data_IF_289381700324
#
_entry.id   IF_289381700324
#
_cell.length_a   1.000
_cell.length_b   1.000
_cell.length_c   1.000
_cell.angle_alpha   90.00
_cell.angle_beta   90.00
_cell.angle_gamma   90.00
#
_symmetry.space_group_name_H-M   'P 1'
#
loop_
_entity.id
_entity.type
_entity.pdbx_description
1 polymer ?
#
# COMPACT_ATOMS: atom_id res chain seq x y z
N UNK A 1 -2.08 -97.31 63.22
CA UNK A 1 -1.57 -98.32 64.89
C UNK A 1 -2.06 -97.04 65.62
N UNK A 2 -3.24 -97.24 66.31
CA UNK A 2 -3.29 -97.57 67.77
C UNK A 2 -3.49 -95.86 68.42
N UNK A 3 -5.04 -96.13 68.43
CA UNK A 3 -5.79 -95.48 70.01
C UNK A 3 -4.85 -94.29 71.01
N UNK A 4 -5.97 -93.45 71.89
CA UNK A 4 -7.43 -93.59 72.28
C UNK A 4 -7.47 -92.18 72.90
N UNK A 5 -8.50 -91.48 72.92
CA UNK A 5 -9.79 -91.19 73.48
C UNK A 5 -9.27 -90.87 75.20
N UNK A 6 -9.65 -89.91 75.73
CA UNK A 6 -10.69 -89.62 76.67
C UNK A 6 -10.87 -87.63 76.96
N UNK A 7 -11.72 -87.37 76.65
CA UNK A 7 -13.09 -86.94 77.87
C UNK A 7 -12.54 -86.16 78.82
N UNK A 8 -13.17 -85.06 78.97
CA UNK A 8 -14.08 -84.63 79.66
C UNK A 8 -13.18 -83.52 80.83
N UNK A 9 -13.72 -82.79 81.55
CA UNK A 9 -15.56 -82.06 81.58
C UNK A 9 -15.18 -80.27 81.80
N UNK A 10 -16.04 -79.64 81.79
CA UNK A 10 -16.63 -78.74 82.26
C UNK A 10 -15.91 -77.47 83.15
N UNK A 11 -16.04 -76.63 83.37
CA UNK A 11 -15.53 -75.29 84.07
C UNK A 11 -15.61 -73.85 83.47
N UNK A 12 -17.36 -73.63 83.59
CA UNK A 12 -17.25 -71.90 83.18
C UNK A 12 -16.72 -71.14 84.43
N UNK A 13 -15.94 -69.89 84.31
CA UNK A 13 -15.58 -69.24 84.95
C UNK A 13 -16.19 -67.90 84.65
N UNK A 14 -16.98 -67.08 85.25
CA UNK A 14 -17.33 -66.11 85.27
C UNK A 14 -16.87 -65.08 84.59
N UNK A 15 -17.13 -64.31 83.63
CA UNK A 15 -16.33 -63.17 82.45
C UNK A 15 -16.91 -62.04 84.16
N UNK A 16 -16.35 -61.41 84.59
CA UNK A 16 -16.30 -59.82 85.28
C UNK A 16 -16.00 -59.17 83.84
N UNK A 17 -17.09 -58.32 83.65
CA UNK A 17 -17.49 -57.12 82.95
C UNK A 17 -16.19 -56.25 83.08
N UNK A 18 -15.14 -56.00 82.73
CA UNK A 18 -14.45 -55.14 82.78
C UNK A 18 -15.01 -53.57 82.17
N UNK A 19 -15.63 -53.05 82.67
CA UNK A 19 -15.92 -51.17 82.83
C UNK A 19 -14.81 -50.14 81.82
N UNK A 20 -14.65 -50.38 80.34
CA UNK A 20 -13.72 -49.78 80.29
C UNK A 20 -14.22 -48.07 80.38
N UNK A 21 -13.13 -47.35 81.03
CA UNK A 21 -13.70 -45.97 80.96
C UNK A 21 -13.87 -44.91 79.61
N UNK A 22 -15.04 -44.32 80.04
CA UNK A 22 -15.31 -44.22 78.39
C UNK A 22 -14.64 -42.63 77.99
N UNK A 23 -14.54 -42.51 77.20
CA UNK A 23 -13.79 -41.81 76.03
C UNK A 23 -14.15 -40.38 75.97
N UNK A 24 -13.90 -39.68 77.07
CA UNK A 24 -13.60 -38.16 77.46
C UNK A 24 -12.80 -37.24 76.73
N UNK A 25 -11.55 -38.03 76.11
CA UNK A 25 -10.35 -37.51 75.43
C UNK A 25 -10.72 -37.06 73.77
N UNK A 26 -11.82 -37.93 73.27
CA UNK A 26 -11.41 -37.58 71.75
C UNK A 26 -12.29 -36.22 71.27
N UNK A 27 -13.23 -35.72 72.25
CA UNK A 27 -13.96 -34.39 71.96
C UNK A 27 -13.14 -32.85 71.96
N UNK A 28 -12.21 -33.21 72.93
CA UNK A 28 -11.09 -32.11 73.46
C UNK A 28 -10.49 -32.00 72.38
N UNK A 29 -9.83 -32.89 71.58
CA UNK A 29 -8.99 -32.64 70.35
C UNK A 29 -9.51 -32.14 69.58
N UNK A 30 -10.81 -32.69 68.53
CA UNK A 30 -11.17 -32.30 67.47
C UNK A 30 -11.70 -30.48 67.93
N UNK A 31 -12.27 -30.05 69.44
CA UNK A 31 -12.89 -28.75 69.12
C UNK A 31 -11.45 -27.77 68.83
N UNK A 32 -10.39 -28.82 69.61
CA UNK A 32 -8.92 -27.51 68.90
C UNK A 32 -8.96 -27.50 67.35
N UNK A 33 -8.73 -29.01 66.96
CA UNK A 33 -8.99 -29.50 65.63
C UNK A 33 -9.53 -28.13 64.58
N UNK A 34 -10.81 -27.98 65.38
CA UNK A 34 -11.77 -27.03 64.76
C UNK A 34 -11.60 -25.14 64.35
N UNK A 35 -10.90 -24.77 66.03
CA UNK A 35 -10.34 -23.76 66.23
C UNK A 35 -9.35 -23.55 65.45
N UNK A 36 -8.40 -24.42 65.55
CA UNK A 36 -6.90 -23.95 64.64
C UNK A 36 -7.50 -24.30 63.12
N UNK A 37 -8.71 -25.05 62.46
CA UNK A 37 -9.05 -24.72 61.04
C UNK A 37 -9.96 -23.32 60.70
N UNK A 38 -11.02 -23.13 61.90
CA UNK A 38 -11.31 -21.76 61.87
C UNK A 38 -10.18 -20.53 61.55
N UNK A 39 -9.18 -20.22 62.57
CA UNK A 39 -7.81 -19.83 62.62
C UNK A 39 -7.03 -19.30 61.14
N UNK A 40 -7.22 -21.11 60.48
CA UNK A 40 -6.15 -20.81 59.51
C UNK A 40 -7.21 -20.22 58.49
N UNK A 41 -8.52 -20.37 58.20
CA UNK A 41 -9.64 -19.91 57.68
C UNK A 41 -9.46 -18.35 57.55
N UNK A 42 -9.51 -17.61 58.37
CA UNK A 42 -9.50 -16.33 58.74
C UNK A 42 -8.07 -15.86 57.99
N UNK A 43 -6.91 -16.56 58.72
CA UNK A 43 -5.94 -16.16 58.64
C UNK A 43 -5.86 -16.16 56.54
N UNK A 44 -6.03 -17.03 55.89
CA UNK A 44 -6.18 -17.43 54.58
C UNK A 44 -7.23 -16.13 53.95
N UNK A 45 -8.01 -15.82 54.41
CA UNK A 45 -9.09 -14.73 54.40
C UNK A 45 -8.23 -13.49 54.41
N UNK A 46 -7.80 -12.96 55.26
CA UNK A 46 -6.78 -12.22 55.53
C UNK A 46 -6.28 -12.42 54.37
N UNK A 47 -5.12 -12.87 54.20
CA UNK A 47 -4.14 -13.16 53.32
C UNK A 47 -4.54 -13.00 51.88
N UNK A 48 -5.68 -13.57 51.73
CA UNK A 48 -6.43 -13.00 50.12
C UNK A 48 -6.66 -11.71 50.14
N UNK A 49 -7.31 -11.52 51.31
CA UNK A 49 -8.08 -10.21 51.46
C UNK A 49 -6.60 -9.09 51.18
N UNK A 50 -5.23 -9.14 51.71
CA UNK A 50 -4.24 -8.40 51.80
C UNK A 50 -3.84 -8.38 50.10
N UNK A 51 -3.45 -9.24 49.72
CA UNK A 51 -3.23 -9.94 48.56
C UNK A 51 -3.96 -9.00 47.18
N UNK A 52 -5.66 -9.36 47.31
CA UNK A 52 -6.16 -8.38 46.78
C UNK A 52 -6.11 -7.24 46.49
N UNK A 53 -5.93 -6.38 47.73
CA UNK A 53 -5.39 -4.97 47.94
C UNK A 53 -4.39 -4.42 47.32
N UNK A 54 -3.63 -5.50 47.97
CA UNK A 54 -2.14 -5.19 47.10
C UNK A 54 -1.81 -5.30 45.81
N UNK A 55 -2.41 -6.19 45.03
CA UNK A 55 -2.03 -6.91 43.68
C UNK A 55 -3.36 -6.29 42.67
N UNK A 56 -4.50 -5.59 43.34
CA UNK A 56 -5.52 -4.82 42.71
C UNK A 56 -4.66 -3.53 41.52
N UNK A 57 -4.30 -2.83 42.03
CA UNK A 57 -3.33 -1.55 41.69
C UNK A 57 -2.64 -1.99 40.71
N UNK A 58 -1.41 -3.27 40.73
CA UNK A 58 -0.87 -3.56 39.81
C UNK A 58 -1.40 -4.04 38.66
N UNK A 59 -2.54 -5.41 38.64
CA UNK A 59 -3.06 -5.56 37.62
C UNK A 59 -3.89 -4.67 37.20
N UNK A 60 -4.21 -3.57 37.42
CA UNK A 60 -5.11 -2.62 37.14
C UNK A 60 -4.33 -1.74 36.01
N UNK A 61 -2.81 -1.29 36.47
CA UNK A 61 -2.01 -0.54 35.83
C UNK A 61 -1.73 -1.15 34.63
N UNK A 62 -1.49 -2.37 34.43
CA UNK A 62 -0.84 -3.06 33.55
C UNK A 62 -2.05 -3.24 32.48
N UNK A 63 -3.60 -2.99 32.60
CA UNK A 63 -4.77 -3.00 31.85
C UNK A 63 -4.94 -2.01 31.25
N UNK A 64 -4.64 -0.66 31.67
CA UNK A 64 -5.15 0.44 31.33
C UNK A 64 -4.72 0.97 30.29
N UNK A 65 -3.43 1.06 30.13
CA UNK A 65 -3.02 1.48 28.72
C UNK A 65 -2.85 2.63 28.32
N UNK A 66 -1.89 3.12 29.16
CA UNK A 66 -1.61 5.18 29.31
C UNK A 66 -0.71 5.02 28.11
N UNK A 67 -1.11 6.34 27.12
CA UNK A 67 -0.52 6.33 25.56
C UNK A 67 -0.61 8.08 26.17
N UNK A 68 0.72 8.41 25.31
CA UNK A 68 1.48 9.87 25.19
C UNK A 68 0.21 10.49 24.28
N UNK A 69 -0.13 11.52 24.19
CA UNK A 69 -0.85 12.46 23.16
C UNK A 69 0.27 12.80 22.77
N UNK A 70 0.11 12.42 21.60
CA UNK A 70 0.81 13.02 19.86
C UNK A 70 0.91 14.43 19.00
N UNK A 71 1.51 14.95 18.51
CA UNK A 71 1.42 15.94 17.58
C UNK A 71 1.36 14.56 16.66
N UNK A 72 0.01 15.25 15.56
CA UNK A 72 0.25 14.34 14.29
C UNK A 72 -0.76 15.11 13.09
N UNK A 73 -0.40 14.52 12.21
CA UNK A 73 -1.25 14.81 11.06
C UNK A 73 -2.57 13.81 10.83
N UNK A 74 -3.82 14.44 10.79
CA UNK A 74 -4.87 13.91 10.29
C UNK A 74 -5.17 14.74 8.59
N UNK A 75 -4.91 12.98 7.39
CA UNK A 75 -5.60 13.31 6.41
C UNK A 75 -7.01 12.31 5.76
N UNK A 76 -7.68 13.07 5.29
CA UNK A 76 -8.48 12.14 4.30
C UNK A 76 -8.19 12.18 3.12
N UNK A 77 -8.00 10.82 2.46
CA UNK A 77 -7.69 10.18 1.35
C UNK A 77 -8.86 10.01 0.61
N UNK A 78 -9.08 9.93 -0.90
CA UNK A 78 -9.62 9.08 -1.74
C UNK A 78 -8.37 8.72 -2.42
N UNK A 79 -8.67 7.15 -2.86
CA UNK A 79 -7.49 6.85 -3.64
C UNK A 79 -8.85 6.56 -5.12
N UNK A 80 -7.85 7.37 -6.42
CA UNK A 80 -8.34 7.88 -7.63
C UNK A 80 -7.43 7.32 -8.49
N UNK A 81 -7.42 6.81 -10.18
CA UNK A 81 -6.93 6.10 -11.01
C UNK A 81 -6.59 7.04 -12.07
N UNK A 82 -6.29 7.42 -12.65
CA UNK A 82 -6.23 8.50 -14.22
C UNK A 82 -5.44 8.22 -14.81
N UNK A 83 -5.47 9.25 -16.09
CA UNK A 83 -4.14 8.74 -17.03
C UNK A 83 -3.46 10.58 -17.13
N UNK A 84 -2.44 10.00 -17.32
CA UNK A 84 -1.41 11.15 -17.28
C UNK A 84 -1.15 11.91 -18.85
N UNK A 85 -1.60 12.66 -19.11
CA UNK A 85 -1.54 13.49 -20.00
C UNK A 85 -0.48 14.65 -20.65
N UNK A 86 0.90 15.13 -21.29
CA UNK A 86 1.81 16.04 -21.75
C UNK A 86 1.80 16.33 -22.97
N UNK A 87 2.26 17.76 -23.11
CA UNK A 87 2.60 18.15 -24.73
C UNK A 87 3.83 17.26 -25.20
N UNK A 88 3.46 16.45 -26.41
CA UNK A 88 4.33 15.26 -26.54
C UNK A 88 3.88 15.92 -27.80
N UNK A 89 5.12 16.20 -29.05
CA UNK A 89 5.37 16.33 -30.25
C UNK A 89 6.26 15.06 -30.59
N UNK A 90 5.56 14.31 -31.56
CA UNK A 90 6.20 13.66 -32.43
C UNK A 90 6.86 13.91 -33.32
N UNK A 91 7.87 13.18 -33.74
CA UNK A 91 8.89 13.51 -34.92
C UNK A 91 8.67 11.91 -35.98
N UNK A 92 8.37 12.47 -36.72
CA UNK A 92 8.10 11.51 -38.11
C UNK A 92 9.71 11.49 -38.88
N UNK A 93 9.65 10.47 -39.26
CA UNK A 93 10.92 9.62 -40.19
C UNK A 93 10.92 10.61 -41.46
N UNK A 94 12.09 11.43 -41.88
CA UNK A 94 11.89 12.57 -42.53
C UNK A 94 11.92 11.85 -44.14
N UNK A 95 12.98 10.64 -44.35
CA UNK A 95 12.40 9.56 -45.47
C UNK A 95 12.01 8.46 -45.27
N UNK A 96 11.91 7.38 -46.27
CA UNK A 96 12.00 5.91 -45.76
C UNK A 96 13.00 5.45 -45.44
N UNK A 97 13.83 4.50 -44.64
CA UNK A 97 15.17 4.55 -44.58
C UNK A 97 15.16 3.63 -43.24
N UNK A 98 16.33 3.13 -42.78
CA UNK A 98 16.53 2.35 -41.88
C UNK A 98 17.24 3.13 -41.04
N UNK A 99 16.86 2.63 -39.38
CA UNK A 99 17.45 4.15 -38.20
C UNK A 99 19.11 3.47 -37.90
N UNK A 100 19.77 4.26 -37.96
CA UNK A 100 21.36 3.95 -37.68
C UNK A 100 21.92 4.07 -36.39
N UNK A 101 21.35 5.74 -36.17
CA UNK A 101 21.56 6.09 -34.75
C UNK A 101 21.00 6.68 -33.83
N UNK A 102 20.12 6.45 -32.81
CA UNK A 102 19.37 7.02 -32.23
C UNK A 102 20.18 8.20 -30.70
N UNK A 103 19.37 8.98 -30.28
CA UNK A 103 19.65 9.68 -29.21
C UNK A 103 19.38 9.41 -27.93
N UNK A 104 19.95 9.08 -27.05
CA UNK A 104 19.48 8.45 -25.57
C UNK A 104 18.07 8.63 -25.21
N UNK A 105 17.22 8.03 -25.10
CA UNK A 105 16.05 7.78 -24.77
C UNK A 105 16.15 8.30 -22.82
N UNK A 106 15.11 9.32 -22.54
CA UNK A 106 14.71 9.43 -21.39
C UNK A 106 15.83 10.56 -20.58
N UNK A 107 16.68 10.98 -22.09
CA UNK A 107 17.49 12.43 -21.80
C UNK A 107 16.78 13.77 -22.49
N UNK A 108 16.90 14.71 -21.79
CA UNK A 108 17.05 16.21 -22.27
C UNK A 108 17.97 16.88 -23.46
N UNK A 109 17.13 17.08 -24.54
CA UNK A 109 17.83 17.25 -25.57
C UNK A 109 17.66 18.61 -26.18
N UNK A 110 18.65 19.57 -26.58
CA UNK A 110 18.44 20.91 -27.14
C UNK A 110 18.20 20.59 -28.38
N UNK A 111 17.17 21.82 -28.59
CA UNK A 111 16.77 22.04 -30.10
C UNK A 111 17.83 22.30 -31.33
N UNK A 112 17.87 21.71 -32.40
CA UNK A 112 18.78 21.48 -33.47
C UNK A 112 19.79 20.26 -33.33
N UNK A 113 19.47 19.55 -32.45
CA UNK A 113 20.21 18.12 -31.99
C UNK A 113 19.84 17.34 -32.54
N UNK A 114 20.41 16.25 -33.58
CA UNK A 114 19.96 15.20 -33.91
C UNK A 114 19.45 14.26 -33.09
N UNK A 115 17.96 13.59 -33.12
CA UNK A 115 17.17 12.89 -32.30
C UNK A 115 17.50 11.15 -32.87
N UNK A 116 18.07 11.01 -34.66
CA UNK A 116 18.09 10.17 -34.79
C UNK A 116 18.90 10.28 -36.66
N UNK A 117 19.33 9.68 -36.59
CA UNK A 117 19.88 9.62 -37.99
C UNK A 117 19.84 8.25 -38.96
N UNK A 118 19.18 8.50 -40.10
CA UNK A 118 18.47 7.26 -41.09
C UNK A 118 19.28 7.10 -42.12
N UNK A 119 19.39 6.01 -42.65
CA UNK A 119 19.98 5.78 -44.18
C UNK A 119 18.94 5.66 -44.93
N UNK A 120 18.59 6.52 -45.90
CA UNK A 120 17.84 6.21 -46.70
C UNK A 120 17.41 4.68 -47.60
N UNK A 121 16.33 4.50 -47.82
CA UNK A 121 16.43 3.11 -48.17
C UNK A 121 14.95 3.21 -48.97
N UNK A 122 14.96 2.39 -50.28
CA UNK A 122 13.88 2.35 -51.01
C UNK A 122 13.37 1.58 -50.67
N UNK A 123 11.78 0.87 -51.04
CA UNK A 123 11.70 -0.32 -50.68
C UNK A 123 11.83 -1.65 -51.91
N UNK A 124 12.34 -1.46 -53.08
CA UNK A 124 12.96 -1.99 -53.71
C UNK A 124 14.82 -2.74 -53.28
N UNK A 125 15.46 -1.50 -52.60
CA UNK A 125 16.55 -1.76 -51.94
C UNK A 125 16.11 -2.91 -50.68
N UNK A 126 15.22 -2.70 -50.05
CA UNK A 126 15.19 -2.98 -48.46
C UNK A 126 14.47 -5.17 -48.80
N UNK A 127 14.09 -4.93 -49.97
CA UNK A 127 13.51 -6.13 -50.34
C UNK A 127 14.97 -7.10 -50.91
N UNK A 128 15.98 -6.32 -51.81
CA UNK A 128 17.16 -7.09 -52.04
C UNK A 128 17.79 -7.37 -50.64
N UNK A 129 18.01 -6.25 -49.71
CA UNK A 129 18.82 -6.75 -48.26
C UNK A 129 18.26 -7.59 -47.69
N UNK A 130 16.61 -8.20 -47.72
CA UNK A 130 16.04 -9.53 -47.21
C UNK A 130 16.38 -10.37 -47.72
N UNK A 131 16.24 -10.38 -48.93
CA UNK A 131 16.81 -11.82 -49.94
C UNK A 131 18.51 -12.22 -49.48
N UNK A 132 18.92 -11.27 -49.59
CA UNK A 132 20.68 -11.57 -49.08
C UNK A 132 21.13 -11.67 -47.57
N UNK A 133 20.02 -11.32 -46.23
CA UNK A 133 20.08 -12.13 -45.28
C UNK A 133 19.58 -13.15 -45.19
N UNK A 134 17.78 -13.67 -45.63
CA UNK A 134 17.40 -14.88 -45.56
C UNK A 134 18.28 -15.79 -45.78
N UNK A 135 19.18 -15.68 -47.18
CA UNK A 135 20.11 -17.07 -47.34
C UNK A 135 21.34 -16.82 -46.37
N UNK A 136 21.89 -15.93 -45.48
CA UNK A 136 22.51 -16.18 -44.69
C UNK A 136 21.88 -16.74 -43.00
N UNK A 137 20.67 -16.10 -43.12
CA UNK A 137 19.83 -16.61 -41.46
C UNK A 137 19.13 -18.05 -42.17
N UNK A 138 19.15 -17.93 -43.16
CA UNK A 138 18.24 -19.64 -43.07
C UNK A 138 19.21 -20.67 -42.63
N UNK A 139 20.43 -20.43 -42.82
CA UNK A 139 21.76 -21.21 -42.82
C UNK A 139 22.19 -21.23 -41.54
N UNK A 140 21.70 -20.21 -40.65
CA UNK A 140 21.62 -19.85 -39.50
C UNK A 140 20.48 -20.44 -38.33
N UNK A 141 19.49 -20.21 -39.17
CA UNK A 141 18.64 -20.50 -38.34
C UNK A 141 18.20 -22.18 -38.98
N UNK A 142 18.71 -22.59 -39.89
CA UNK A 142 18.59 -24.17 -39.75
C UNK A 142 19.37 -24.88 -38.94
N UNK A 143 20.44 -24.11 -38.63
CA UNK A 143 21.56 -24.57 -37.72
C UNK A 143 20.98 -24.57 -36.16
N UNK A 144 20.08 -23.56 -35.69
CA UNK A 144 19.97 -23.32 -34.61
C UNK A 144 18.54 -24.01 -34.47
N UNK A 145 17.80 -24.52 -35.33
CA UNK A 145 16.20 -25.36 -35.21
C UNK A 145 16.89 -26.44 -34.95
N UNK A 146 18.05 -27.27 -36.06
CA UNK A 146 18.27 -28.33 -35.09
C UNK A 146 19.09 -28.43 -34.24
N UNK A 147 19.51 -27.43 -33.55
CA UNK A 147 20.26 -27.53 -31.82
C UNK A 147 18.89 -27.66 -30.76
N UNK A 148 17.79 -26.63 -31.31
CA UNK A 148 16.87 -26.41 -30.25
C UNK A 148 15.44 -27.45 -30.34
N UNK A 149 15.15 -28.42 -31.23
CA UNK A 149 14.78 -29.80 -31.53
C UNK A 149 15.22 -30.64 -31.42
N UNK A 150 16.82 -30.04 -30.69
CA UNK A 150 17.03 -31.23 -30.30
C UNK A 150 16.88 -31.65 -28.26
N UNK A 151 16.59 -29.89 -27.72
CA UNK A 151 16.24 -29.45 -26.58
C UNK A 151 15.13 -29.39 -26.08
N UNK A 152 14.28 -29.51 -26.71
CA UNK A 152 12.77 -28.60 -26.25
C UNK A 152 11.52 -28.94 -27.11
N UNK A 153 11.41 -29.83 -27.85
CA UNK A 153 10.51 -30.35 -28.72
C UNK A 153 8.85 -29.90 -28.44
N UNK A 154 8.97 -28.04 -28.29
CA UNK A 154 7.92 -27.23 -28.49
C UNK A 154 7.34 -26.63 -30.11
N UNK A 155 5.91 -26.38 -30.41
CA UNK A 155 5.47 -25.79 -31.49
C UNK A 155 5.66 -24.16 -31.31
N UNK A 156 5.62 -23.98 -32.97
CA UNK A 156 5.45 -22.65 -33.05
C UNK A 156 3.84 -21.89 -32.51
N UNK A 157 4.20 -20.53 -32.32
CA UNK A 157 3.06 -19.72 -32.22
C UNK A 157 3.21 -18.59 -33.02
N UNK A 158 2.58 -18.86 -33.95
CA UNK A 158 2.55 -17.30 -35.36
C UNK A 158 1.93 -16.20 -34.29
N UNK A 159 2.27 -15.22 -34.42
CA UNK A 159 1.73 -14.21 -35.36
C UNK A 159 1.92 -12.92 -34.06
N UNK A 160 3.39 -12.16 -34.61
CA UNK A 160 3.04 -10.56 -34.30
C UNK A 160 3.96 -10.10 -35.38
N UNK A 161 3.30 -8.89 -35.18
CA UNK A 161 3.94 -8.17 -37.00
C UNK A 161 5.35 -8.18 -36.71
N UNK A 162 6.29 -8.68 -37.67
CA UNK A 162 7.93 -8.70 -37.92
C UNK A 162 8.16 -7.74 -38.25
N UNK A 163 8.63 -6.38 -37.06
CA UNK A 163 9.39 -5.52 -37.41
C UNK A 163 10.30 -5.96 -37.48
N UNK A 164 10.75 -4.87 -39.28
CA UNK A 164 12.18 -5.15 -40.16
C UNK A 164 13.10 -5.11 -39.28
N UNK A 165 13.63 -5.70 -38.39
CA UNK A 165 15.51 -5.08 -37.87
C UNK A 165 16.42 -5.38 -38.88
N UNK A 166 17.23 -4.59 -39.43
CA UNK A 166 18.36 -4.86 -40.09
C UNK A 166 19.29 -5.50 -39.07
N UNK A 167 19.64 -6.64 -39.07
CA UNK A 167 20.82 -6.90 -38.04
C UNK A 167 21.81 -7.14 -39.17
N UNK A 168 23.14 -6.12 -38.36
CA UNK A 168 24.24 -6.08 -39.27
C UNK A 168 24.92 -4.69 -39.71
N UNK A 169 26.16 -4.48 -40.03
CA UNK A 169 27.25 -3.53 -40.55
C UNK A 169 26.13 -3.38 -42.18
N UNK A 170 25.42 -2.00 -42.24
CA UNK A 170 25.07 -1.92 -43.18
C UNK A 170 26.21 -1.71 -44.50
N UNK A 171 25.86 -1.78 -45.91
CA UNK A 171 26.51 -2.21 -46.80
C UNK A 171 27.58 -1.02 -47.26
N UNK A 172 28.81 -0.91 -47.67
CA UNK A 172 29.25 0.29 -47.99
C UNK A 172 28.53 1.36 -48.84
N UNK A 173 27.56 0.86 -49.54
CA UNK A 173 26.79 1.36 -50.54
C UNK A 173 25.83 2.49 -50.09
N UNK A 174 25.28 2.17 -48.79
CA UNK A 174 24.19 2.41 -47.67
C UNK A 174 24.91 3.98 -47.26
N UNK A 175 25.89 4.70 -47.89
CA UNK A 175 26.80 5.67 -47.18
C UNK A 175 25.77 7.10 -46.65
N UNK A 176 25.02 7.34 -47.55
CA UNK A 176 24.01 8.63 -47.26
C UNK A 176 23.46 8.81 -45.62
N UNK A 177 23.23 9.53 -45.17
CA UNK A 177 22.89 9.26 -43.91
C UNK A 177 21.91 11.30 -43.80
N UNK A 178 20.83 11.01 -43.26
CA UNK A 178 19.59 11.98 -43.27
C UNK A 178 19.24 12.36 -41.45
N UNK A 179 19.84 13.10 -41.24
CA UNK A 179 19.67 14.02 -39.65
C UNK A 179 17.99 14.27 -39.16
N UNK A 180 16.90 13.49 -38.53
CA UNK A 180 16.24 14.00 -38.05
C UNK A 180 16.42 14.92 -36.54
N UNK A 181 16.64 16.25 -36.82
CA UNK A 181 16.66 17.36 -35.90
C UNK A 181 15.24 17.71 -35.08
N UNK A 182 15.71 17.74 -33.57
CA UNK A 182 15.04 18.23 -32.67
C UNK A 182 14.51 19.87 -33.12
N UNK A 183 12.89 19.87 -33.35
CA UNK A 183 12.49 21.26 -33.46
C UNK A 183 12.46 22.54 -32.32
N UNK A 184 12.51 21.47 -31.39
CA UNK A 184 12.44 21.87 -29.89
C UNK A 184 13.43 21.77 -28.75
N UNK A 185 13.75 21.80 -27.79
CA UNK A 185 14.62 21.45 -26.50
C UNK A 185 13.05 20.73 -26.00
N UNK A 186 13.24 19.09 -25.27
CA UNK A 186 12.75 18.57 -24.44
C UNK A 186 13.30 17.20 -24.25
N UNK A 187 12.76 16.65 -23.33
CA UNK A 187 12.82 14.95 -23.19
C UNK A 187 12.28 14.18 -24.40
N UNK A 188 13.37 13.41 -24.71
CA UNK A 188 13.59 12.36 -25.85
C UNK A 188 12.99 11.09 -25.28
N UNK A 189 12.03 10.30 -26.07
CA UNK A 189 11.40 8.94 -25.97
C UNK A 189 11.28 8.62 -27.40
N UNK A 190 11.59 6.90 -27.20
CA UNK A 190 11.37 5.96 -27.78
C UNK A 190 10.43 5.24 -28.16
N UNK A 191 9.42 5.47 -26.94
CA UNK A 191 8.11 4.58 -26.93
C UNK A 191 7.50 5.22 -27.51
N UNK A 192 6.27 5.22 -28.49
CA UNK A 192 5.04 5.82 -28.64
C UNK A 192 4.40 4.38 -28.39
N UNK A 193 3.01 5.06 -28.21
CA UNK A 193 1.93 4.43 -26.91
C UNK A 193 0.67 4.71 -27.74
N UNK A 194 0.47 5.48 -28.65
CA UNK A 194 -0.83 5.93 -29.11
C UNK A 194 -1.82 6.73 -28.39
N UNK A 195 -1.60 6.96 -27.28
CA UNK A 195 -1.68 8.11 -26.88
C UNK A 195 -1.61 9.57 -26.83
N UNK A 196 -0.56 9.98 -27.65
CA UNK A 196 -0.03 11.32 -27.77
C UNK A 196 -0.66 12.42 -28.10
N UNK A 197 -1.55 12.38 -29.07
CA UNK A 197 -2.63 12.95 -29.57
C UNK A 197 -3.88 12.96 -28.83
N UNK A 198 -3.55 12.41 -27.31
CA UNK A 198 -5.06 13.06 -26.59
C UNK A 198 -4.85 14.53 -26.49
N UNK A 199 -5.75 15.34 -26.65
CA UNK A 199 -6.33 16.59 -26.66
C UNK A 199 -7.59 16.86 -25.76
N UNK A 200 -8.14 17.82 -25.09
CA UNK A 200 -8.98 17.97 -23.86
C UNK A 200 -8.64 17.53 -22.55
N UNK A 201 -10.38 17.20 -22.50
CA UNK A 201 -10.44 15.94 -21.14
C UNK A 201 -10.87 14.54 -21.15
N UNK A 202 -9.44 13.25 -21.13
CA UNK A 202 -10.31 12.27 -21.29
C UNK A 202 -10.33 11.95 -20.40
N UNK A 203 -11.89 11.92 -20.26
CA UNK A 203 -12.89 11.03 -19.49
C UNK A 203 -13.05 9.43 -19.25
N UNK A 204 -12.16 8.73 -19.17
CA UNK A 204 -11.80 7.66 -19.25
C UNK A 204 -11.66 6.83 -17.41
N UNK A 205 -12.53 6.19 -17.61
CA UNK A 205 -12.01 4.96 -16.36
C UNK A 205 -10.85 4.02 -16.79
N UNK A 206 -10.24 3.14 -15.63
CA UNK A 206 -9.11 2.44 -15.53
C UNK A 206 -9.83 1.28 -16.50
N UNK A 207 -10.90 0.83 -16.66
CA UNK A 207 -11.71 -0.23 -17.34
C UNK A 207 -11.37 0.55 -18.93
N UNK A 208 -11.69 1.85 -19.22
CA UNK A 208 -12.21 1.88 -20.78
C UNK A 208 -10.43 2.15 -21.28
N UNK A 209 -10.03 2.43 -20.15
CA UNK A 209 -8.53 3.12 -20.39
C UNK A 209 -7.65 1.73 -21.12
N UNK A 210 -8.03 0.47 -19.87
CA UNK A 210 -7.41 -1.03 -20.27
C UNK A 210 -7.64 -1.65 -21.75
N UNK A 211 -9.08 -1.38 -21.48
CA UNK A 211 -10.12 -1.84 -23.36
C UNK A 211 -9.31 -1.15 -24.48
N UNK A 212 -9.02 -0.08 -24.45
CA UNK A 212 -8.48 0.75 -25.69
C UNK A 212 -6.95 0.05 -25.79
N UNK A 213 -7.43 -0.89 -26.91
CA UNK A 213 -5.70 -1.29 -27.16
C UNK A 213 -5.27 -0.07 -28.47
N UNK A 214 -4.21 0.42 -28.04
CA UNK A 214 -3.69 0.90 -29.10
C UNK A 214 -2.49 0.63 -29.38
N UNK A 215 -1.60 0.42 -30.55
CA UNK A 215 -0.29 0.59 -30.83
C UNK A 215 0.41 0.87 -29.73
N UNK A 216 1.56 0.42 -30.54
CA UNK A 216 2.19 0.22 -29.47
C UNK A 216 4.13 0.06 -30.26
N UNK A 217 4.72 1.29 -30.19
CA UNK A 217 5.72 1.17 -31.06
C UNK A 217 6.98 1.79 -30.55
N UNK A 218 8.19 1.29 -30.56
CA UNK A 218 9.43 1.54 -30.19
C UNK A 218 10.47 1.99 -30.61
N UNK A 219 11.26 2.87 -31.37
CA UNK A 219 12.04 3.02 -32.46
C UNK A 219 13.71 2.08 -31.50
N UNK A 220 14.04 1.42 -32.46
CA UNK A 220 15.53 0.96 -32.09
C UNK A 220 16.34 1.20 -33.56
N UNK A 221 17.39 1.05 -33.31
CA UNK A 221 18.40 1.31 -34.50
C UNK A 221 18.39 -0.30 -35.39
N UNK A 222 18.84 -0.41 -36.48
CA UNK A 222 18.44 -0.93 -37.19
C UNK A 222 16.85 -1.24 -38.08
N UNK A 223 16.45 -0.55 -36.97
CA UNK A 223 14.71 -0.54 -37.91
C UNK A 223 14.29 -0.10 -39.03
N UNK A 224 13.76 -0.35 -40.30
CA UNK A 224 12.83 0.11 -41.43
C UNK A 224 12.02 0.93 -41.13
N UNK A 225 11.64 2.31 -41.55
CA UNK A 225 11.05 3.06 -41.11
C UNK A 225 10.31 3.83 -42.58
N UNK A 226 9.13 4.08 -42.99
CA UNK A 226 8.80 4.64 -44.12
C UNK A 226 8.27 6.03 -43.79
N UNK A 227 8.60 7.19 -44.65
CA UNK A 227 8.55 8.20 -44.65
C UNK A 227 7.50 8.99 -44.07
N UNK A 228 7.48 10.18 -42.98
CA UNK A 228 6.38 10.44 -42.06
C UNK A 228 5.49 9.67 -41.36
N UNK A 229 5.73 7.98 -40.89
CA UNK A 229 5.70 7.68 -39.68
C UNK A 229 6.21 8.37 -39.18
N UNK A 230 5.67 8.41 -38.07
CA UNK A 230 6.22 8.60 -36.34
C UNK A 230 7.21 7.38 -35.57
N UNK A 231 8.58 7.94 -34.85
CA UNK A 231 9.60 7.57 -34.66
C UNK A 231 9.45 7.43 -33.38
N UNK A 232 9.90 8.91 -33.25
CA UNK A 232 9.84 9.34 -31.82
C UNK A 232 9.18 10.12 -31.19
N UNK A 233 9.10 10.33 -30.01
CA UNK A 233 8.33 11.61 -29.08
C UNK A 233 9.21 12.55 -28.17
N UNK A 234 8.80 14.00 -28.45
CA UNK A 234 9.66 14.92 -27.70
C UNK A 234 8.98 15.86 -26.78
N UNK A 235 8.64 15.13 -25.62
CA UNK A 235 8.08 15.64 -24.01
C UNK A 235 8.41 16.77 -23.68
N UNK A 236 7.40 18.01 -23.29
CA UNK A 236 7.58 19.03 -23.02
C UNK A 236 7.11 18.86 -21.40
N UNK A 237 8.31 18.36 -20.37
CA UNK A 237 7.49 17.92 -18.83
C UNK A 237 7.67 19.10 -18.09
N UNK A 238 7.59 19.98 -18.71
CA UNK A 238 7.18 21.81 -17.60
C UNK A 238 5.86 21.74 -16.49
N UNK A 239 4.90 20.98 -17.67
CA UNK A 239 3.52 20.88 -17.36
C UNK A 239 2.73 19.50 -17.79
N UNK A 240 2.40 18.92 -17.11
CA UNK A 240 1.53 17.60 -16.86
C UNK A 240 -0.10 17.74 -16.37
N UNK A 241 -0.80 16.54 -17.29
CA UNK A 241 -2.36 16.53 -16.57
C UNK A 241 -2.47 15.72 -15.92
N UNK A 242 -3.32 15.14 -15.03
CA UNK A 242 -3.69 14.19 -14.49
C UNK A 242 -5.18 14.30 -14.34
N UNK A 243 -6.07 13.03 -15.24
CA UNK A 243 -7.28 12.94 -15.90
C UNK A 243 -7.51 11.97 -14.79
N UNK A 244 -8.68 12.53 -13.64
CA UNK A 244 -9.11 11.42 -13.01
C UNK A 244 -10.83 11.59 -13.43
N UNK A 245 -11.32 10.23 -13.00
CA UNK A 245 -13.15 9.83 -13.22
C UNK A 245 -13.67 9.63 -11.85
N UNK A 246 -14.46 10.23 -11.19
CA UNK A 246 -14.91 10.24 -9.90
C UNK A 246 -16.16 9.63 -9.96
N UNK A 247 -17.07 9.03 -8.69
CA UNK A 247 -18.40 8.97 -8.73
C UNK A 247 -19.50 10.90 -8.38
N UNK A 248 -20.33 10.79 -8.59
CA UNK A 248 -20.57 11.62 -8.66
C UNK A 248 -20.75 12.82 -7.69
N UNK A 249 -21.10 12.30 -6.28
CA UNK A 249 -20.97 12.80 -5.16
C UNK A 249 -19.62 13.59 -4.64
N UNK A 250 -18.72 12.44 -4.54
CA UNK A 250 -17.14 12.92 -4.42
C UNK A 250 -16.93 13.86 -4.82
N UNK A 251 -16.99 13.86 -6.44
CA UNK A 251 -16.42 14.49 -7.63
C UNK A 251 -16.68 16.16 -7.60
N UNK A 252 -18.35 16.12 -7.05
CA UNK A 252 -18.58 17.61 -6.92
C UNK A 252 -17.95 18.40 -5.71
N UNK A 253 -18.21 17.58 -4.98
CA UNK A 253 -16.69 17.94 -3.72
C UNK A 253 -15.49 18.50 -3.90
N UNK A 254 -14.68 17.57 -4.68
CA UNK A 254 -13.79 18.01 -5.31
C UNK A 254 -13.65 18.65 -6.34
N UNK A 255 -14.36 19.24 -7.14
CA UNK A 255 -14.48 19.90 -8.52
C UNK A 255 -14.42 21.52 -7.86
N UNK A 256 -15.54 21.43 -6.69
CA UNK A 256 -15.32 22.72 -5.78
C UNK A 256 -13.88 23.54 -5.38
N UNK A 257 -12.79 22.91 -5.74
CA UNK A 257 -11.52 23.05 -5.28
C UNK A 257 -10.70 23.28 -6.01
N UNK A 258 -10.34 24.55 -6.06
CA UNK A 258 -9.26 25.25 -7.26
C UNK A 258 -7.74 24.28 -7.37
N UNK A 259 -7.80 24.18 -6.27
CA UNK A 259 -6.39 23.14 -6.00
C UNK A 259 -6.12 21.67 -5.04
N UNK A 260 -5.56 20.92 -4.97
CA UNK A 260 -5.79 19.61 -4.82
C UNK A 260 -4.15 19.50 -4.58
N UNK A 261 -3.86 18.58 -3.49
CA UNK A 261 -2.94 17.51 -2.90
C UNK A 261 -3.54 16.00 -3.79
N UNK A 262 -2.21 15.50 -4.29
CA UNK A 262 -2.34 14.40 -5.00
C UNK A 262 -0.56 13.90 -4.59
N UNK A 263 -0.90 12.52 -4.04
CA UNK A 263 0.45 11.53 -3.54
C UNK A 263 0.11 10.54 -4.95
N UNK A 264 1.08 10.06 -5.78
CA UNK A 264 1.29 9.49 -6.31
C UNK A 264 1.74 8.02 -5.94
N UNK A 265 1.51 7.13 -6.77
CA UNK A 265 1.88 5.40 -6.40
C UNK A 265 3.40 5.42 -6.68
N UNK A 266 3.65 6.60 -7.78
CA UNK A 266 4.75 6.51 -8.17
C UNK A 266 5.99 7.41 -7.52
N UNK A 267 5.36 7.84 -6.65
CA UNK A 267 6.17 9.16 -5.77
C UNK A 267 5.85 8.95 -4.60
N UNK A 268 5.87 7.62 -3.47
CA UNK A 268 4.76 7.78 -2.36
C UNK A 268 5.90 9.03 -1.29
N UNK A 269 5.15 9.34 -0.58
CA UNK A 269 5.39 10.33 0.62
C UNK A 269 5.64 11.74 0.44
N UNK A 270 5.17 12.20 -0.87
CA UNK A 270 5.84 13.23 -1.91
C UNK A 270 4.56 13.73 -2.34
N UNK A 271 3.80 13.91 -1.99
CA UNK A 271 2.21 14.74 -2.14
C UNK A 271 2.62 16.75 -3.05
N UNK A 272 1.90 16.30 -3.82
CA UNK A 272 2.22 17.71 -5.23
C UNK A 272 0.66 18.31 -4.93
N UNK A 273 1.01 19.61 -5.01
CA UNK A 273 -0.03 20.52 -5.37
C UNK A 273 -0.33 20.18 -7.16
N UNK A 274 -2.10 19.90 -7.34
CA UNK A 274 -2.20 19.95 -8.66
C UNK A 274 -3.17 21.47 -8.34
N UNK A 275 -3.43 22.07 -9.67
CA UNK A 275 -4.52 23.06 -9.94
C UNK A 275 -5.92 22.41 -10.76
N UNK A 276 -6.91 22.62 -10.52
CA UNK A 276 -7.77 22.37 -11.78
C UNK A 276 -8.16 22.99 -13.17
N UNK A 277 -7.45 22.78 -13.65
CA UNK A 277 -8.00 23.25 -15.32
C UNK A 277 -9.18 23.16 -15.86
N UNK A 278 -10.29 21.87 -15.74
CA UNK A 278 -11.61 21.77 -16.11
C UNK A 278 -11.72 20.28 -15.03
N UNK A 279 -13.36 21.08 -14.90
CA UNK A 279 -14.58 19.44 -14.42
C UNK A 279 -15.60 19.36 -15.40
N UNK A 280 -15.46 18.27 -15.47
CA UNK A 280 -16.79 18.29 -16.58
C UNK A 280 -17.97 17.18 -15.65
N UNK A 281 -19.44 17.50 -15.49
CA UNK A 281 -20.43 16.91 -14.64
C UNK A 281 -20.99 15.89 -15.95
N UNK A 282 -21.12 14.87 -15.71
CA UNK A 282 -22.14 13.39 -16.45
C UNK A 282 -22.93 13.20 -15.62
N UNK A 283 -24.25 14.07 -15.86
CA UNK A 283 -25.30 13.00 -14.71
C UNK A 283 -25.90 11.88 -15.52
N UNK A 284 -25.49 11.65 -16.44
CA UNK A 284 -26.92 10.74 -17.44
C UNK A 284 -25.74 9.42 -16.57
N UNK A 285 -24.25 9.38 -16.34
CA UNK A 285 -23.55 8.05 -16.37
C UNK A 285 -22.99 8.27 -14.75
N UNK A 286 -23.50 9.39 -13.70
CA UNK A 286 -23.33 9.48 -12.54
C UNK A 286 -21.88 9.39 -12.14
N UNK A 287 -21.06 10.23 -12.95
CA UNK A 287 -19.43 10.77 -12.72
C UNK A 287 -18.90 12.26 -13.19
N UNK A 288 -17.69 12.56 -12.53
CA UNK A 288 -17.33 13.83 -13.01
C UNK A 288 -16.32 13.50 -13.37
N UNK A 289 -15.44 14.53 -14.65
CA UNK A 289 -14.42 14.17 -14.89
C UNK A 289 -13.90 15.38 -14.39
N UNK A 290 -12.62 14.98 -14.07
CA UNK A 290 -11.25 16.07 -13.48
C UNK A 290 -10.03 16.61 -14.38
N UNK A 291 -9.60 17.12 -14.66
CA UNK A 291 -8.22 17.50 -15.14
C UNK A 291 -7.38 18.69 -14.20
N UNK A 292 -6.28 17.78 -13.47
CA UNK A 292 -5.47 19.01 -13.00
C UNK A 292 -4.13 18.87 -13.25
N UNK A 293 -3.81 20.42 -13.35
CA UNK A 293 -2.02 20.70 -13.97
C UNK A 293 -1.25 20.62 -12.85
N UNK A 294 0.08 19.70 -13.09
CA UNK A 294 0.75 20.11 -11.84
C UNK A 294 1.76 20.24 -12.93
N UNK A 295 2.84 21.02 -11.82
CA UNK A 295 3.61 21.76 -12.46
C UNK A 295 5.60 20.98 -12.08
N UNK A 296 5.33 19.75 -10.93
CA UNK A 296 6.64 19.12 -10.27
C UNK A 296 6.77 18.01 -11.07
N UNK A 297 8.03 17.90 -11.24
CA UNK A 297 8.51 16.96 -11.62
C UNK A 297 8.95 16.08 -11.22
N UNK A 298 9.29 14.47 -11.80
CA UNK A 298 9.67 13.27 -11.01
C UNK A 298 10.40 12.36 -12.02
N UNK A 299 11.45 11.56 -11.40
CA UNK A 299 12.19 10.85 -12.50
C UNK A 299 11.40 9.59 -12.60
N UNK A 300 11.68 9.43 -13.68
CA UNK A 300 11.18 7.82 -14.40
C UNK A 300 9.56 7.60 -14.54
N UNK A 301 9.00 9.18 -14.24
CA UNK A 301 7.23 9.37 -14.31
C UNK A 301 7.47 9.27 -16.17
N UNK A 302 8.08 9.50 -17.22
CA UNK A 302 8.19 9.97 -18.04
C UNK A 302 7.66 9.18 -19.37
N UNK A 303 7.61 7.45 -18.97
CA UNK A 303 6.99 6.67 -19.96
C UNK A 303 5.34 6.15 -19.21
N UNK A 304 5.28 6.84 -17.90
CA UNK A 304 3.92 6.40 -17.14
C UNK A 304 2.74 7.18 -18.23
N UNK A 305 1.51 6.43 -18.52
CA UNK A 305 0.34 7.00 -19.23
C UNK A 305 -0.70 6.89 -18.00
N UNK A 306 -0.83 5.65 -17.08
CA UNK A 306 -1.65 5.46 -16.39
C UNK A 306 -0.96 5.56 -15.10
N UNK A 307 -1.64 6.07 -13.70
CA UNK A 307 -0.64 6.09 -12.41
C UNK A 307 -2.30 5.97 -11.65
N UNK A 308 -2.10 5.19 -10.56
CA UNK A 308 -3.17 5.26 -9.14
C UNK A 308 -2.45 6.77 -8.49
N UNK A 309 -3.19 7.41 -7.48
CA UNK A 309 -2.85 8.84 -6.57
C UNK A 309 -4.07 8.69 -5.81
N UNK A 310 -3.09 9.25 -4.24
CA UNK A 310 -4.38 9.72 -3.18
C UNK A 310 -4.58 11.11 -3.56
N UNK A 311 -6.05 11.18 -3.10
CA UNK A 311 -6.23 12.58 -3.44
C UNK A 311 -6.38 13.17 -1.77
N UNK A 312 -5.44 13.95 -1.50
CA UNK A 312 -5.95 14.24 -0.27
C UNK A 312 -6.95 15.61 -0.24
N UNK A 313 -8.24 14.87 0.52
CA UNK A 313 -9.40 16.37 0.17
C UNK A 313 -8.55 17.40 2.10
N UNK A 314 -8.98 16.98 2.52
CA UNK A 314 -8.50 17.53 3.99
C UNK A 314 -7.51 16.75 4.67
N UNK A 315 -6.28 18.23 5.16
CA UNK A 315 -5.38 17.53 5.99
C UNK A 315 -5.61 18.79 7.07
N UNK A 316 -5.29 17.82 8.32
CA UNK A 316 -5.47 19.18 9.73
C UNK A 316 -3.91 18.20 10.71
N UNK A 317 -3.44 19.68 11.43
CA UNK A 317 -2.64 18.73 12.17
C UNK A 317 -3.27 19.32 13.62
N UNK A 318 -2.95 18.45 14.72
CA UNK A 318 -3.24 18.39 16.00
C UNK A 318 -2.94 17.67 16.90
N UNK A 319 -3.43 17.32 18.37
CA UNK A 319 -3.25 16.42 19.00
C UNK A 319 -3.91 15.03 18.77
N UNK A 320 -3.49 14.14 18.62
CA UNK A 320 -3.87 12.59 18.03
C UNK A 320 -3.95 11.49 19.08
N UNK A 321 -5.18 11.27 19.80
CA UNK A 321 -5.01 9.96 20.63
C UNK A 321 -5.81 8.89 20.15
N UNK A 322 -5.59 7.74 20.89
CA UNK A 322 -6.86 6.76 20.24
C UNK A 322 -7.97 7.15 20.65
N UNK A 323 -8.88 7.01 19.99
CA UNK A 323 -10.54 6.79 20.11
C UNK A 323 -11.50 6.76 20.68
N UNK A 324 -11.12 4.84 21.18
CA UNK A 324 -11.22 4.56 22.37
C UNK A 324 -11.05 5.22 24.09
N UNK A 325 -10.27 6.41 23.83
CA UNK A 325 -10.06 7.05 24.65
C UNK A 325 -10.89 7.83 25.18
N UNK A 326 -11.65 8.18 24.45
CA UNK A 326 -12.75 9.35 24.19
C UNK A 326 -13.99 8.81 25.42
N UNK A 327 -14.72 9.83 26.09
CA UNK A 327 -15.29 9.42 27.39
C UNK A 327 -16.51 10.54 26.85
N UNK A 328 -17.92 10.57 26.66
CA UNK A 328 -18.97 11.38 27.08
C UNK A 328 -19.40 11.06 28.35
N UNK A 329 -19.25 12.58 29.03
CA UNK A 329 -19.95 12.98 30.40
C UNK A 329 -21.29 13.53 30.50
N UNK A 330 -22.37 13.59 30.84
CA UNK A 330 -23.41 14.80 30.34
C UNK A 330 -23.39 15.43 29.05
N UNK A 331 -23.59 15.19 27.90
CA UNK A 331 -23.49 15.82 26.97
C UNK A 331 -21.69 16.11 26.72
N UNK A 332 -20.61 16.40 27.31
CA UNK A 332 -19.41 17.01 27.32
C UNK A 332 -18.33 15.42 27.01
N UNK A 333 -18.01 16.06 25.94
CA UNK A 333 -16.51 15.02 25.20
C UNK A 333 -15.44 15.30 25.74
N UNK A 334 -14.57 14.13 26.17
CA UNK A 334 -13.23 14.61 27.05
C UNK A 334 -12.60 13.18 27.52
N UNK A 335 -11.45 12.84 27.95
CA UNK A 335 -10.60 12.40 28.28
C UNK A 335 -10.19 11.97 29.75
N UNK A 336 -9.82 10.91 29.76
CA UNK A 336 -8.75 11.03 31.15
C UNK A 336 -7.43 10.38 30.97
N UNK A 337 -6.70 11.68 31.73
CA UNK A 337 -5.46 11.62 32.02
C UNK A 337 -4.79 11.63 33.02
N UNK A 338 -3.54 10.34 33.09
CA UNK A 338 -2.89 10.47 34.38
C UNK A 338 -2.00 11.78 34.42
N UNK A 339 -2.47 12.71 36.08
CA UNK A 339 -1.64 13.69 36.16
C UNK A 339 -1.13 13.25 37.67
N UNK A 340 0.36 13.16 37.89
CA UNK A 340 0.92 12.34 39.03
C UNK A 340 0.27 11.67 39.61
N UNK A 341 -0.27 10.43 39.01
CA UNK A 341 -0.24 9.38 39.55
C UNK A 341 -1.98 9.26 40.02
N UNK A 342 -2.31 10.26 39.36
CA UNK A 342 -3.87 10.79 39.89
C UNK A 342 -5.14 10.51 38.29
N UNK A 343 -6.30 10.07 37.66
CA UNK A 343 -7.08 9.93 37.19
C UNK A 343 -7.60 11.42 36.97
N UNK A 344 -7.72 12.16 36.18
CA UNK A 344 -8.26 13.45 36.26
C UNK A 344 -8.70 13.42 34.52
N UNK A 345 -10.69 14.03 34.31
CA UNK A 345 -11.37 13.91 33.41
C UNK A 345 -10.73 15.41 33.00
N UNK A 346 -10.61 15.65 31.38
CA UNK A 346 -10.28 16.58 30.66
C UNK A 346 -11.15 17.10 29.91
N UNK A 347 -11.72 17.98 29.53
CA UNK A 347 -12.16 18.48 28.12
C UNK A 347 -12.01 18.53 26.89
N UNK A 348 -12.27 18.05 26.15
CA UNK A 348 -11.64 17.94 24.98
C UNK A 348 -12.88 18.78 23.50
N UNK A 349 -12.60 19.22 22.75
CA UNK A 349 -13.02 19.34 21.27
C UNK A 349 -12.46 18.45 20.35
N UNK A 350 -13.59 17.62 20.11
CA UNK A 350 -12.95 16.70 19.10
C UNK A 350 -13.10 17.21 17.44
N UNK A 351 -11.61 17.34 17.14
CA UNK A 351 -11.58 17.68 15.71
C UNK A 351 -12.17 16.85 14.93
N UNK A 352 -11.51 15.31 14.71
CA UNK A 352 -11.97 14.25 13.59
C UNK A 352 -11.64 13.25 14.65
N UNK A 353 -12.47 12.06 14.02
CA UNK A 353 -11.97 10.85 14.52
C UNK A 353 -12.00 9.77 13.46
N UNK A 354 -10.70 9.25 12.83
CA UNK A 354 -10.16 8.27 11.33
C UNK A 354 -9.82 7.04 12.69
N UNK A 355 -10.81 6.14 11.88
CA UNK A 355 -10.34 4.71 12.35
C UNK A 355 -10.57 4.36 13.96
N UNK A 356 -9.03 4.02 14.49
CA UNK A 356 -9.01 3.90 16.21
C UNK A 356 -8.22 5.32 16.25
N UNK A 357 -8.14 6.54 15.81
CA UNK A 357 -7.43 7.94 16.08
C UNK A 357 -8.44 8.34 16.31
N UNK A 358 -8.35 9.74 17.33
CA UNK A 358 -8.94 10.98 17.45
C UNK A 358 -8.29 11.97 17.40
N UNK A 359 -8.69 13.36 16.46
CA UNK A 359 -7.94 14.45 16.67
C UNK A 359 -8.68 15.01 17.70
N UNK A 360 -8.03 15.97 18.83
CA UNK A 360 -8.56 16.77 19.62
C UNK A 360 -7.95 17.70 19.53
N UNK A 361 -8.91 18.85 20.20
CA UNK A 361 -7.71 20.22 21.15
C UNK A 361 -8.43 20.52 22.48
N UNK A 362 -7.52 20.56 23.58
CA UNK A 362 -7.73 20.81 24.80
C UNK A 362 -6.66 20.18 25.50
N UNK A 363 -6.30 19.23 24.97
CA UNK A 363 -5.24 19.08 25.75
C UNK A 363 -3.48 18.99 24.83
N UNK A 364 -2.30 19.03 25.25
CA UNK A 364 -1.32 19.47 25.25
C UNK A 364 -0.50 17.90 24.87
N UNK A 365 0.90 17.86 23.97
CA UNK A 365 1.57 17.00 23.61
C UNK A 365 2.45 16.39 24.52
N UNK A 366 2.27 15.05 24.81
CA UNK A 366 2.94 14.35 25.93
C UNK A 366 1.83 14.30 26.91
N UNK A 367 0.72 14.72 27.25
CA UNK A 367 -0.41 14.23 27.73
C UNK A 367 -0.45 12.76 27.96
N UNK A 368 -0.39 12.14 29.40
CA UNK A 368 -0.65 10.62 29.44
C UNK A 368 -2.10 10.71 29.33
N UNK A 369 -2.79 9.83 28.51
CA UNK A 369 -4.26 9.42 28.02
C UNK A 369 -4.35 7.62 28.29
N UNK A 370 -5.14 8.01 29.08
CA UNK A 370 -5.92 6.09 29.73
C UNK A 370 -6.52 6.08 28.38
N UNK A 371 -6.08 5.16 27.73
CA UNK A 371 -6.85 4.31 26.24
C UNK A 371 -8.14 3.29 26.93
N UNK A 372 -8.34 3.46 27.66
CA UNK A 372 -9.57 2.18 28.99
C UNK A 372 -10.45 3.20 29.80
N UNK A 373 -11.31 4.06 29.18
CA UNK A 373 -11.52 4.60 30.34
C UNK A 373 -12.25 4.06 31.56
N UNK A 374 -13.46 3.18 30.36
CA UNK A 374 -14.17 2.26 31.08
C UNK A 374 -13.33 1.36 32.79
N UNK A 375 -12.12 1.39 32.85
CA UNK A 375 -11.55 0.75 33.61
C UNK A 375 -11.52 1.96 35.31
N UNK A 376 -11.69 3.31 34.75
CA UNK A 376 -11.07 4.07 36.05
C UNK A 376 -12.18 5.03 36.39
N UNK A 377 -12.17 5.51 37.50
CA UNK A 377 -12.65 6.77 37.67
C UNK A 377 -12.23 8.05 37.79
N UNK A 378 -12.86 8.68 38.12
CA UNK A 378 -11.70 10.40 38.07
C UNK A 378 -11.57 10.77 39.82
N UNK A 379 -10.26 10.99 39.95
CA UNK A 379 -9.77 11.03 41.82
C UNK A 379 -8.85 9.77 41.98
N UNK A 380 -9.60 8.99 41.46
CA UNK A 380 -8.80 7.30 41.40
C UNK A 380 -7.20 7.55 41.21
N UNK A 381 -6.04 7.04 42.14
CA UNK A 381 -4.70 6.96 42.15
C UNK A 381 -4.42 5.58 41.49
N UNK A 382 -3.31 5.99 40.50
CA UNK A 382 -3.17 4.64 39.97
C UNK A 382 -1.30 4.85 40.25
N UNK A 383 -1.31 4.10 41.32
CA UNK A 383 0.08 3.94 41.92
C UNK A 383 0.80 2.45 40.90
#
# INVERSE_FOLDING_TARGET
MSRRRRRAETGLPHRRLEVLPGGGRRFAHFKQAAVFYVILALTALLVLQAGYHWMGPFILARRLQVVAAEEGTMEQRIGVEGMLTRRELLLKAPCSGVIVELAPSGERAAAGTAAAVLAPLTPAELEKLQEEEETQAEYFWEKIKSYLARITGAQEEEDSERQLIVTGQLPPWLADRVNLLLPEAGLLLHQLDGWENVAGNPCLTAEEFAAASRDNFTAVEGLYVEEGRPILKLIDNWHWFYHMVLPLDPGRTVAARNTVLLEFSFAPGQPVSADLISAEIDNENEKVCLTYCVTQQFAGFEGLRWSSADLIIDRREGIIIPAGALVDREGVAGVFLNQGGKVKFNEVAIIRIMDDRAMVEGIEAGSMVIARPALVEEGQRLN
#
